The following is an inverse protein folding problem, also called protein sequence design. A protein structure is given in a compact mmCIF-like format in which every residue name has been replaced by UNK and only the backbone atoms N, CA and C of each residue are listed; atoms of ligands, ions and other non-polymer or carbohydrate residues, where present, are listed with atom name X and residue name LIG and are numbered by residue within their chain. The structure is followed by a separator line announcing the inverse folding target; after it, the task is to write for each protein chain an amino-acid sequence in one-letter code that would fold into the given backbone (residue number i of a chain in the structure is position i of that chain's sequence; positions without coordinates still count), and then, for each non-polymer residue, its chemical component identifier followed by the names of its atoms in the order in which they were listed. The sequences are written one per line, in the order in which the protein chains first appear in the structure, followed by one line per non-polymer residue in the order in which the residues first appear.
data_IF_647500734767
#
_entry.id   IF_647500734767
#
_cell.length_a   1.000
_cell.length_b   1.000
_cell.length_c   1.000
_cell.angle_alpha   90.00
_cell.angle_beta   90.00
_cell.angle_gamma   90.00
#
_symmetry.space_group_name_H-M   'P 1'
#
loop_
_entity.id
_entity.type
_entity.pdbx_description
1 polymer ?
#
# COMPACT_ATOMS: atom_id res chain seq x y z
N UNK A 1 -2.71 -15.23 9.83
CA UNK A 1 -2.83 -15.06 9.72
C UNK A 1 -2.14 -13.94 9.30
N UNK A 2 -2.83 -13.48 9.90
CA UNK A 2 -2.54 -12.43 9.63
C UNK A 2 -1.48 -12.32 9.36
N UNK A 3 -0.31 -12.35 9.01
CA UNK A 3 0.62 -11.34 8.30
C UNK A 3 0.36 -12.16 6.86
N UNK A 4 -0.21 -12.87 6.27
CA UNK A 4 -0.94 -13.06 5.42
C UNK A 4 -1.88 -12.28 4.26
N UNK A 5 -1.43 -10.98 4.59
CA UNK A 5 -3.06 -10.21 4.18
C UNK A 5 -1.52 -9.83 2.65
N UNK A 6 -2.16 -10.22 1.86
CA UNK A 6 -1.45 -9.84 0.34
C UNK A 6 -1.42 -8.31 -0.09
N UNK A 7 -1.08 -7.94 -0.80
CA UNK A 7 -0.97 -6.40 -1.49
C UNK A 7 -2.29 -6.00 -1.56
N UNK A 8 -3.18 -6.78 -2.56
CA UNK A 8 -4.28 -7.11 -2.94
C UNK A 8 -5.02 -6.79 -2.01
N UNK A 9 -5.06 -7.54 -1.27
CA UNK A 9 -6.22 -7.37 -0.16
C UNK A 9 -5.91 -5.98 0.88
N UNK A 10 -4.81 -5.75 1.59
CA UNK A 10 -4.87 -4.91 2.02
C UNK A 10 -5.48 -3.35 1.10
N UNK A 11 -5.05 -3.29 0.12
CA UNK A 11 -5.38 -2.15 -1.25
C UNK A 11 -7.20 -2.14 -1.56
N UNK A 12 -7.62 -3.57 -1.60
CA UNK A 12 -8.93 -3.46 -1.61
C UNK A 12 -9.80 -2.93 -0.14
N UNK A 13 -9.32 -3.38 0.82
CA UNK A 13 -9.57 -3.13 2.48
C UNK A 13 -9.41 -1.63 2.46
N UNK A 14 -8.25 -1.15 2.05
CA UNK A 14 -7.85 0.38 1.91
C UNK A 14 -8.85 1.11 1.53
N UNK A 15 -9.69 0.87 0.58
CA UNK A 15 -10.19 1.19 -0.72
C UNK A 15 -11.56 1.60 0.15
N UNK A 16 -11.93 -0.17 0.65
CA UNK A 16 -13.00 0.39 0.73
C UNK A 16 -13.37 0.89 2.30
N UNK A 17 -12.32 1.48 3.54
CA UNK A 17 -12.24 1.99 4.36
C UNK A 17 -12.49 3.21 3.67
N UNK A 18 -12.15 3.55 2.42
CA UNK A 18 -11.98 5.28 2.19
C UNK A 18 -13.29 5.54 1.44
N UNK A 19 -13.90 4.41 0.99
CA UNK A 19 -15.22 4.40 0.04
C UNK A 19 -16.24 4.68 1.13
N UNK A 20 -16.05 3.87 2.30
CA UNK A 20 -16.85 4.48 3.79
C UNK A 20 -16.63 5.92 4.19
N UNK A 21 -15.22 6.49 4.34
CA UNK A 21 -15.13 7.67 4.58
C UNK A 21 -15.91 8.75 3.80
N UNK A 22 -15.72 8.43 2.48
CA UNK A 22 -16.00 9.56 1.62
C UNK A 22 -17.85 9.53 1.77
N UNK A 23 -18.38 8.45 2.08
CA UNK A 23 -19.87 8.37 2.09
C UNK A 23 -20.23 9.43 3.27
N UNK A 24 -19.55 9.63 3.84
CA UNK A 24 -19.84 10.63 4.97
C UNK A 24 -20.79 10.11 6.40
N UNK A 25 -21.62 8.80 5.89
CA UNK A 25 -22.64 8.42 6.21
C UNK A 25 -22.20 8.15 8.00
N UNK A 26 -20.91 8.43 8.73
CA UNK A 26 -20.74 7.79 9.28
C UNK A 26 -20.35 8.44 10.88
N UNK A 27 -20.92 7.89 12.11
CA UNK A 27 -20.68 8.72 13.40
C UNK A 27 -19.34 8.93 13.19
N UNK A 28 -18.79 10.21 13.91
CA UNK A 28 -17.24 10.63 14.08
C UNK A 28 -16.87 9.68 14.66
N UNK A 29 -16.97 9.01 15.57
CA UNK A 29 -16.09 7.76 16.24
C UNK A 29 -15.79 6.65 15.44
N UNK A 30 -16.95 6.55 14.88
CA UNK A 30 -16.74 5.62 13.78
C UNK A 30 -15.79 5.96 12.38
N UNK A 31 -15.89 7.25 11.89
CA UNK A 31 -15.26 7.72 11.12
C UNK A 31 -13.41 7.91 11.89
N UNK A 32 -13.45 7.87 12.73
CA UNK A 32 -11.81 7.91 13.01
C UNK A 32 -11.48 6.81 13.27
N UNK A 33 -11.98 5.58 13.69
CA UNK A 33 -11.90 4.28 13.49
C UNK A 33 -11.43 3.74 12.54
N UNK A 34 -12.22 4.26 11.65
CA UNK A 34 -12.02 3.59 10.03
C UNK A 34 -10.54 4.19 9.37
N UNK A 35 -10.55 5.62 9.96
CA UNK A 35 -9.46 6.31 9.54
C UNK A 35 -8.10 5.83 9.71
N UNK A 36 -8.00 5.43 11.35
CA UNK A 36 -7.12 4.41 12.00
C UNK A 36 -6.75 3.12 11.24
N UNK A 37 -7.56 2.54 11.17
CA UNK A 37 -7.59 1.18 10.48
C UNK A 37 -7.44 1.15 8.68
N UNK A 38 -7.77 2.28 8.17
CA UNK A 38 -6.82 2.86 7.04
C UNK A 38 -5.28 3.12 7.45
N UNK A 39 -4.80 3.62 7.86
CA UNK A 39 -3.80 3.82 8.25
C UNK A 39 -2.85 2.78 8.68
N UNK A 40 -3.26 1.84 9.02
CA UNK A 40 -2.40 0.55 9.51
C UNK A 40 -2.81 -0.13 7.94
N UNK A 41 -3.71 -0.34 7.29
CA UNK A 41 -3.88 -0.97 5.63
C UNK A 41 -2.71 -0.28 4.54
N UNK A 42 -2.40 0.78 4.88
CA UNK A 42 -1.45 1.97 4.06
C UNK A 42 0.22 1.48 4.55
N UNK A 43 0.03 1.44 5.73
CA UNK A 43 1.26 1.37 6.33
C UNK A 43 1.30 -0.76 5.61
N UNK A 44 0.49 -1.26 5.48
CA UNK A 44 1.34 -2.65 5.14
C UNK A 44 1.28 -2.46 3.45
N UNK A 45 0.61 -1.61 2.64
CA UNK A 45 0.79 -1.48 1.47
C UNK A 45 1.91 -1.17 1.49
N UNK A 46 2.30 0.12 1.61
CA UNK A 46 3.64 0.37 1.90
C UNK A 46 5.31 -0.57 1.95
N UNK A 47 4.77 -1.07 3.06
CA UNK A 47 5.70 -1.97 3.57
C UNK A 47 6.18 -3.02 2.21
N UNK A 48 4.67 -3.34 2.00
CA UNK A 48 4.82 -4.29 0.86
C UNK A 48 5.31 -3.93 -0.80
N UNK A 49 5.25 -2.36 -1.08
CA UNK A 49 5.99 -1.70 -2.41
C UNK A 49 7.12 -1.62 -2.17
N UNK A 50 7.59 -1.41 -0.46
CA UNK A 50 9.10 -1.40 -0.69
C UNK A 50 9.56 -2.22 -0.81
N UNK A 51 9.37 -3.64 -0.51
CA UNK A 51 10.00 -4.21 -0.29
C UNK A 51 10.23 -4.91 -1.94
N UNK A 52 8.49 -4.73 -2.49
CA UNK A 52 8.86 -5.33 -3.87
C UNK A 52 9.99 -4.76 -4.88
N UNK A 53 9.77 -3.14 -4.20
CA UNK A 53 11.02 -1.84 -5.46
C UNK A 53 12.57 -2.63 -4.74
N UNK A 54 12.31 -3.03 -3.39
CA UNK A 54 13.70 -3.76 -3.40
C UNK A 54 14.20 -4.66 -4.48
N UNK A 55 13.39 -5.72 -4.18
CA UNK A 55 13.88 -6.87 -5.08
C UNK A 55 13.69 -6.41 -6.60
N UNK A 56 12.72 -5.92 -7.29
CA UNK A 56 12.89 -4.71 -8.87
C UNK A 56 14.79 -4.24 -8.77
N UNK A 57 14.73 -3.64 -7.89
CA UNK A 57 16.16 -3.26 -7.76
C UNK A 57 17.49 -4.20 -7.97
N UNK A 58 17.26 -4.97 -7.33
CA UNK A 58 17.85 -6.09 -7.63
C UNK A 58 18.42 -6.60 -8.60
N UNK A 59 17.09 -7.37 -9.44
CA UNK A 59 16.84 -7.67 -10.09
C UNK A 59 17.56 -7.05 -11.56
N UNK A 60 17.33 -5.31 -11.25
CA UNK A 60 17.95 -5.05 -12.36
C UNK A 60 19.27 -4.74 -12.42
N UNK A 61 19.78 -4.88 -11.20
CA UNK A 61 21.29 -4.20 -10.77
C UNK A 61 22.01 -5.83 -11.32
N UNK A 62 21.28 -6.77 -11.74
CA UNK A 62 21.87 -7.97 -12.25
C UNK A 62 23.07 -8.02 -13.37
N UNK A 63 23.32 -9.09 -13.75
CA UNK A 63 24.61 -9.06 -14.40
C UNK A 63 24.74 -8.10 -15.66
N UNK A 64 23.15 -7.82 -16.19
CA UNK A 64 23.27 -7.20 -17.09
C UNK A 64 23.85 -6.06 -17.02
N UNK A 65 23.23 -5.44 -15.59
CA UNK A 65 23.60 -4.04 -15.28
C UNK A 65 22.78 -3.06 -16.16
N UNK A 66 21.70 -3.66 -16.62
CA UNK A 66 20.70 -2.90 -17.21
C UNK A 66 20.26 -2.45 -16.43
N UNK A 67 20.43 -1.64 -16.43
CA UNK A 67 19.72 -0.23 -15.32
C UNK A 67 19.24 0.07 -15.37
N UNK A 68 18.57 0.32 -15.29
CA UNK A 68 17.88 0.82 -14.92
C UNK A 68 17.53 1.79 -14.81
N UNK A 69 16.79 2.62 -14.97
CA UNK A 69 16.32 3.70 -14.68
C UNK A 69 15.45 3.18 -13.85
N UNK A 70 14.83 4.11 -12.73
CA UNK A 70 13.82 3.70 -11.58
C UNK A 70 12.85 4.48 -12.36
N UNK A 71 11.54 3.88 -11.80
CA UNK A 71 10.21 4.30 -12.38
C UNK A 71 10.59 5.81 -12.09
N UNK A 72 9.96 6.61 -13.04
CA UNK A 72 9.71 8.08 -13.08
C UNK A 72 8.89 8.13 -11.86
N UNK A 73 9.13 9.32 -11.05
CA UNK A 73 8.53 9.81 -9.98
C UNK A 73 7.37 10.17 -10.11
N UNK A 74 6.57 10.05 -9.95
CA UNK A 74 5.01 11.04 -9.97
C UNK A 74 5.73 12.48 -10.00
N UNK A 75 5.64 12.86 -10.19
CA UNK A 75 6.21 14.38 -9.27
C UNK A 75 5.68 14.99 -9.28
#
# INVERSE_FOLDING_TARGET
MSGDLTFEDALAQLEERVRTLEGGDVALEQALKLYEEGVDLARTCHEQLEAAETRVAALSRGPSGLVETPLPEPE
#
